data_IF_022460534263
#
_entry.id   IF_022460534263
#
_cell.length_a   1.000
_cell.length_b   1.000
_cell.length_c   1.000
_cell.angle_alpha   90.00
_cell.angle_beta   90.00
_cell.angle_gamma   90.00
#
_symmetry.space_group_name_H-M   'P 1'
#
loop_
_entity.id
_entity.type
_entity.pdbx_description
1 polymer ?
#
# COMPACT_ATOMS: atom_id res chain seq x y z
N UNK A 1 -1.13 -31.39 3.75
CA UNK A 1 -0.08 -30.81 2.89
C UNK A 1 -0.15 -31.36 1.27
N UNK A 2 -0.19 -32.65 1.26
CA UNK A 2 -0.02 -33.68 -0.46
C UNK A 2 -1.33 -32.61 -1.14
N UNK A 3 -2.54 -32.91 -0.25
CA UNK A 3 -3.59 -31.78 -1.52
C UNK A 3 -3.56 -30.54 -1.72
N UNK A 4 -2.64 -29.92 -1.11
CA UNK A 4 -2.81 -28.25 -1.16
C UNK A 4 -1.34 -28.27 -2.56
N UNK A 5 -0.53 -28.66 -2.32
CA UNK A 5 0.76 -28.83 -3.32
C UNK A 5 -0.21 -29.74 -4.82
N UNK A 6 -0.57 -30.72 -4.84
CA UNK A 6 -1.52 -31.32 -5.95
C UNK A 6 -2.11 -30.14 -6.79
N UNK A 7 -2.83 -28.47 -6.14
CA UNK A 7 -3.41 -27.98 -6.74
C UNK A 7 -2.86 -26.63 -6.58
N UNK A 8 -1.63 -26.51 -6.45
CA UNK A 8 -1.00 -25.44 -6.11
C UNK A 8 0.14 -25.39 -7.34
N UNK A 9 1.09 -26.88 -8.23
CA UNK A 9 2.05 -26.76 -8.75
C UNK A 9 1.57 -26.62 -10.14
N UNK A 10 2.33 -26.17 -11.53
CA UNK A 10 1.81 -26.46 -12.79
C UNK A 10 1.61 -28.16 -12.81
N UNK A 11 0.71 -28.43 -14.14
CA UNK A 11 -0.05 -27.63 -15.11
C UNK A 11 -1.17 -27.13 -14.51
N UNK A 12 -1.84 -27.36 -13.63
CA UNK A 12 -3.00 -27.03 -12.71
C UNK A 12 -3.16 -26.07 -11.90
N UNK A 13 -2.89 -24.89 -11.60
CA UNK A 13 -2.56 -24.12 -10.67
C UNK A 13 -3.69 -23.24 -10.33
N UNK A 14 -4.96 -23.77 -10.21
CA UNK A 14 -6.07 -23.40 -9.87
C UNK A 14 -6.44 -22.21 -8.63
N UNK A 15 -5.04 -22.76 -7.58
CA UNK A 15 -5.19 -21.70 -6.26
C UNK A 15 -4.59 -20.52 -6.52
N UNK A 16 -3.26 -20.36 -7.36
CA UNK A 16 -2.41 -19.39 -7.36
C UNK A 16 -3.01 -18.17 -8.30
N UNK A 17 -3.59 -18.78 -9.52
CA UNK A 17 -4.81 -18.33 -10.39
C UNK A 17 -5.93 -17.56 -9.68
N UNK A 18 -6.69 -18.61 -9.04
CA UNK A 18 -7.88 -17.61 -7.84
C UNK A 18 -7.45 -16.95 -7.41
N UNK A 19 -6.36 -16.72 -6.33
CA UNK A 19 -6.15 -16.00 -5.71
C UNK A 19 -5.62 -14.44 -5.83
N UNK A 20 -5.03 -14.78 -7.50
CA UNK A 20 -4.69 -13.36 -7.93
C UNK A 20 -5.21 -12.91 -8.67
N UNK A 21 -6.47 -13.60 -9.46
CA UNK A 21 -7.67 -13.29 -10.02
C UNK A 21 -8.56 -12.22 -9.24
N UNK A 22 -8.53 -13.46 -7.81
CA UNK A 22 -9.28 -12.34 -6.49
C UNK A 22 -8.61 -11.47 -6.04
N UNK A 23 -7.41 -11.25 -5.97
CA UNK A 23 -6.25 -9.71 -5.53
C UNK A 23 -6.67 -8.58 -6.62
N UNK A 24 -6.62 -8.85 -8.09
CA UNK A 24 -7.03 -7.74 -8.82
C UNK A 24 -8.43 -7.39 -9.03
N UNK A 25 -9.43 -8.34 -8.55
CA UNK A 25 -10.87 -7.71 -8.38
C UNK A 25 -10.90 -7.31 -7.03
N UNK A 26 -10.39 -8.03 -5.70
CA UNK A 26 -10.37 -6.85 -5.11
C UNK A 26 -9.90 -5.47 -4.60
N UNK A 27 -8.69 -5.10 -5.81
CA UNK A 27 -7.66 -3.91 -5.56
C UNK A 27 -8.79 -2.92 -6.42
N UNK A 28 -9.45 -3.60 -7.68
CA UNK A 28 -10.85 -2.89 -8.49
C UNK A 28 -11.47 -2.15 -7.40
N UNK A 29 -12.52 -3.12 -7.20
CA UNK A 29 -13.20 -3.03 -6.24
C UNK A 29 -13.82 -2.31 -5.18
N UNK A 30 -12.11 -2.16 -4.18
CA UNK A 30 -11.62 -1.44 -3.11
C UNK A 30 -11.52 -0.21 -3.57
N UNK A 31 -10.67 0.37 -4.54
CA UNK A 31 -10.07 1.18 -5.32
C UNK A 31 -11.66 1.97 -5.66
N UNK A 32 -12.39 1.80 -6.40
CA UNK A 32 -13.60 2.15 -6.96
C UNK A 32 -15.20 2.90 -5.51
N UNK A 33 -15.03 1.74 -4.62
CA UNK A 33 -16.11 1.73 -3.46
C UNK A 33 -15.31 2.93 -2.95
N UNK A 34 -13.95 3.10 -2.18
CA UNK A 34 -13.44 3.93 -1.64
C UNK A 34 -13.11 5.71 -2.63
N UNK A 35 -13.59 5.69 -3.60
CA UNK A 35 -13.08 6.95 -4.49
C UNK A 35 -14.64 7.22 -4.60
N UNK A 36 -15.95 6.60 -4.53
CA UNK A 36 -16.63 6.67 -4.46
C UNK A 36 -16.97 7.87 -3.86
N UNK A 37 -16.78 6.81 -2.41
CA UNK A 37 -17.40 7.19 -0.93
C UNK A 37 -16.88 8.67 -0.60
N UNK A 38 -15.37 8.76 -1.00
CA UNK A 38 -14.76 10.28 -1.13
C UNK A 38 -15.24 11.01 -1.52
N UNK A 39 -15.94 10.96 -3.23
CA UNK A 39 -16.49 11.50 -3.84
C UNK A 39 -17.62 12.50 -3.53
N UNK A 40 -18.68 11.20 -3.03
CA UNK A 40 -19.77 11.90 -2.13
C UNK A 40 -19.53 12.70 -1.07
N UNK A 41 -18.48 12.02 -0.67
CA UNK A 41 -18.08 12.92 0.59
C UNK A 41 -17.82 14.92 0.33
N UNK A 42 -16.51 14.46 -0.87
CA UNK A 42 -16.35 15.76 -1.49
C UNK A 42 -17.99 16.48 -1.71
N UNK A 43 -18.88 15.87 -2.79
CA UNK A 43 -19.63 16.88 -3.35
C UNK A 43 -20.84 17.02 -1.78
N UNK A 44 -20.96 16.46 -1.19
CA UNK A 44 -21.59 16.66 0.17
C UNK A 44 -20.92 18.12 0.71
N UNK A 45 -19.88 18.40 0.92
CA UNK A 45 -19.26 19.18 1.95
C UNK A 45 -18.95 20.47 0.70
N UNK A 46 -18.68 20.42 -0.18
CA UNK A 46 -18.43 21.47 -1.30
C UNK A 46 -19.73 21.74 -2.35
N UNK A 47 -20.67 21.26 -2.65
CA UNK A 47 -21.82 21.49 -3.46
C UNK A 47 -22.78 21.48 -2.65
N UNK A 48 -23.45 21.46 -1.02
CA UNK A 48 -24.57 21.76 -0.82
C UNK A 48 -23.79 22.91 -0.81
N UNK A 49 -25.14 23.62 -1.50
CA UNK A 49 -25.42 25.63 -1.33
C UNK A 49 -24.75 26.21 0.04
N UNK A 50 -24.52 27.00 0.38
CA UNK A 50 -24.04 27.72 1.49
C UNK A 50 -25.74 28.63 1.83
N UNK A 51 -26.51 27.77 1.99
CA UNK A 51 -28.15 28.06 3.06
C UNK A 51 -27.81 29.93 3.54
N UNK A 52 -28.57 30.89 3.27
CA UNK A 52 -27.89 32.43 4.06
C UNK A 52 -28.30 32.20 5.53
N UNK A 53 -27.49 30.98 6.29
CA UNK A 53 -27.83 31.64 7.90
C UNK A 53 -27.97 32.65 8.04
N UNK A 54 -28.99 33.22 8.70
CA UNK A 54 -28.85 34.49 9.31
C UNK A 54 -28.67 35.06 10.71
N UNK A 55 -27.33 35.01 10.65
CA UNK A 55 -26.93 35.13 12.13
C UNK A 55 -26.19 36.16 11.93
N UNK A 56 -26.20 37.46 12.93
CA UNK A 56 -25.91 38.74 13.39
C UNK A 56 -24.24 39.39 13.64
N UNK A 57 -23.22 38.52 13.42
CA UNK A 57 -21.99 38.77 13.56
C UNK A 57 -20.72 37.80 12.34
N UNK A 58 -21.52 37.79 11.02
CA UNK A 58 -20.91 36.80 10.19
C UNK A 58 -19.56 36.60 9.80
N UNK A 59 -19.29 38.26 9.39
CA UNK A 59 -18.17 38.64 7.88
C UNK A 59 -16.72 37.62 8.64
N UNK A 60 -15.99 37.89 9.51
CA UNK A 60 -15.01 37.49 9.93
C UNK A 60 -14.80 35.99 9.72
N UNK A 61 -15.62 35.49 10.73
CA UNK A 61 -15.86 33.94 10.62
C UNK A 61 -16.29 33.27 9.43
N UNK A 62 -17.58 33.77 8.54
CA UNK A 62 -17.16 33.00 7.28
C UNK A 62 -16.65 32.81 6.55
N UNK A 63 -15.51 34.89 6.54
CA UNK A 63 -14.12 34.32 5.78
C UNK A 63 -13.26 33.58 5.65
N UNK A 64 -12.82 33.21 7.56
CA UNK A 64 -11.82 32.29 7.39
C UNK A 64 -12.65 30.71 7.73
N UNK A 65 -13.40 30.53 7.28
CA UNK A 65 -14.40 28.94 7.25
C UNK A 65 -14.13 29.19 5.30
N UNK A 66 -14.50 30.11 5.01
CA UNK A 66 -14.61 30.34 3.21
C UNK A 66 -12.62 29.78 2.81
N UNK A 67 -11.93 30.55 3.52
CA UNK A 67 -10.26 30.62 3.00
C UNK A 67 -10.29 28.72 3.59
N UNK A 68 -10.57 28.70 4.94
CA UNK A 68 -10.27 26.58 5.05
C UNK A 68 -10.99 26.00 4.19
N UNK A 69 -12.49 26.24 3.69
CA UNK A 69 -12.85 25.38 2.28
C UNK A 69 -11.97 25.21 1.36
N UNK A 70 -11.52 26.32 0.92
CA UNK A 70 -10.75 26.61 -0.55
C UNK A 70 -9.90 26.20 -0.35
N UNK A 71 -8.51 26.17 0.61
CA UNK A 71 -7.31 25.66 0.62
C UNK A 71 -7.60 24.49 1.12
N UNK A 72 -8.40 23.52 1.57
CA UNK A 72 -8.52 22.30 1.63
C UNK A 72 -9.25 21.41 0.42
N UNK A 73 -9.90 21.99 -0.32
CA UNK A 73 -10.42 22.18 -1.69
C UNK A 73 -9.08 21.65 -2.69
N UNK A 74 -8.32 23.01 -2.94
CA UNK A 74 -7.34 22.75 -3.23
C UNK A 74 -5.95 21.37 -2.95
N UNK A 75 -6.15 21.21 -1.90
CA UNK A 75 -5.23 20.36 -1.38
C UNK A 75 -5.82 18.93 -1.49
N UNK A 76 -7.12 18.57 -1.45
CA UNK A 76 -7.45 17.99 -2.25
C UNK A 76 -7.52 16.91 -3.60
N UNK A 77 -7.72 18.33 -4.25
CA UNK A 77 -7.25 17.82 -5.51
C UNK A 77 -5.89 17.18 -5.77
N UNK A 78 -4.67 17.95 -5.28
CA UNK A 78 -3.50 17.61 -5.35
C UNK A 78 -3.71 16.15 -5.35
N UNK A 79 -3.64 15.65 -4.29
CA UNK A 79 -3.75 14.34 -3.46
C UNK A 79 -4.84 13.26 -4.39
N UNK A 80 -5.64 14.03 -5.00
CA UNK A 80 -6.48 13.39 -6.09
C UNK A 80 -5.98 13.06 -7.66
N UNK A 81 -5.55 13.90 -7.84
CA UNK A 81 -4.41 14.18 -9.00
C UNK A 81 -3.07 12.83 -8.99
N UNK A 82 -2.32 13.15 -8.04
CA UNK A 82 -1.34 12.57 -7.26
C UNK A 82 -1.77 10.49 -6.88
N UNK A 83 -2.78 10.39 -6.60
CA UNK A 83 -3.54 9.01 -6.43
C UNK A 83 -3.43 8.63 -7.55
N UNK A 84 -4.02 9.70 -8.57
CA UNK A 84 -4.37 8.78 -10.11
C UNK A 84 -2.80 8.93 -10.80
N UNK A 85 -1.94 9.61 -11.05
CA UNK A 85 -0.32 9.36 -11.39
C UNK A 85 0.26 8.17 -10.72
N UNK A 86 -0.12 7.87 -9.72
CA UNK A 86 0.60 6.24 -9.41
C UNK A 86 -0.92 5.35 -9.26
N UNK A 87 -1.46 5.08 -9.57
CA UNK A 87 -2.57 4.13 -9.53
C UNK A 87 -2.27 3.85 -11.31
N UNK A 88 -2.22 5.03 -12.13
CA UNK A 88 -1.81 4.91 -13.52
C UNK A 88 -0.35 4.32 -13.74
N UNK A 89 0.41 4.71 -12.76
CA UNK A 89 1.93 3.90 -13.28
C UNK A 89 1.84 2.69 -12.70
N UNK A 90 1.42 2.38 -11.61
CA UNK A 90 1.48 0.81 -11.04
C UNK A 90 0.45 0.17 -12.00
N UNK A 91 -0.62 0.58 -12.35
CA UNK A 91 -1.60 -0.40 -13.47
C UNK A 91 -0.52 -0.43 -15.01
N UNK A 92 0.14 0.69 -15.13
CA UNK A 92 0.96 0.55 -16.47
C UNK A 92 2.19 -1.06 -16.10
N UNK A 93 2.68 -0.60 -15.02
CA UNK A 93 3.67 -1.91 -14.65
C UNK A 93 3.16 -3.09 -14.34
N UNK A 94 2.21 -3.01 -13.80
CA UNK A 94 1.48 -4.67 -13.75
C UNK A 94 0.73 -5.34 -14.65
N UNK A 95 0.07 -4.45 -15.93
CA UNK A 95 -0.45 -4.61 -17.27
C UNK A 95 1.11 -5.40 -17.20
N UNK A 96 2.50 -4.39 -17.52
CA UNK A 96 3.23 -5.01 -18.80
C UNK A 96 3.54 -6.05 -18.41
N UNK A 97 4.37 -6.34 -16.76
CA UNK A 97 4.41 -7.70 -16.40
C UNK A 97 3.34 -8.86 -16.49
N UNK A 98 2.54 -8.55 -17.03
CA UNK A 98 1.60 -9.68 -17.25
C UNK A 98 1.64 -9.76 -18.53
N UNK A 99 1.72 -8.51 -19.44
CA UNK A 99 2.09 -8.73 -20.63
C UNK A 99 3.28 -9.82 -21.34
N UNK A 100 4.63 -9.42 -20.55
CA UNK A 100 5.53 -9.92 -20.62
C UNK A 100 5.89 -11.22 -20.42
N UNK A 101 5.08 -12.04 -19.12
CA UNK A 101 5.27 -13.17 -18.87
C UNK A 101 3.99 -14.27 -20.14
N UNK A 102 2.58 -13.68 -20.45
CA UNK A 102 2.25 -13.94 -21.66
C UNK A 102 2.99 -14.44 -22.64
N UNK A 103 3.82 -13.49 -22.94
CA UNK A 103 4.56 -13.49 -24.28
C UNK A 103 5.87 -14.62 -24.04
N UNK A 104 6.16 -14.24 -22.65
CA UNK A 104 7.67 -15.68 -22.68
C UNK A 104 6.88 -17.04 -22.17
N UNK A 105 5.83 -17.23 -21.76
CA UNK A 105 5.03 -18.47 -21.89
C UNK A 105 4.57 -19.20 -23.28
N UNK A 106 3.95 -17.99 -24.10
CA UNK A 106 3.53 -18.27 -25.26
C UNK A 106 4.72 -18.80 -26.31
N UNK A 107 6.31 -18.11 -26.07
CA UNK A 107 7.54 -17.97 -26.73
C UNK A 107 8.05 -19.73 -26.68
N UNK A 108 8.05 -20.02 -25.30
CA UNK A 108 8.03 -21.63 -24.80
C UNK A 108 7.04 -22.67 -25.74
N UNK A 109 6.15 -22.36 -25.84
CA UNK A 109 5.12 -22.95 -26.24
C UNK A 109 5.36 -22.78 -27.89
N UNK A 110 5.11 -22.09 -28.49
CA UNK A 110 5.50 -22.05 -30.06
C UNK A 110 7.06 -22.90 -30.73
N UNK A 111 7.80 -22.78 -29.53
CA UNK A 111 9.23 -23.63 -30.01
C UNK A 111 8.59 -25.06 -29.35
N UNK A 112 7.81 -25.29 -29.14
CA UNK A 112 6.95 -27.02 -28.60
C UNK A 112 6.12 -27.48 -30.55
N UNK A 113 6.28 -26.18 -31.32
CA UNK A 113 5.13 -26.28 -32.79
C UNK A 113 4.31 -26.05 -32.99
N UNK A 114 3.61 -25.29 -31.88
CA UNK A 114 2.14 -25.02 -31.94
C UNK A 114 2.38 -23.68 -32.06
N UNK A 115 1.64 -23.20 -33.54
CA UNK A 115 1.72 -21.70 -34.08
C UNK A 115 0.05 -22.08 -33.75
N UNK A 116 -0.26 -21.41 -32.46
CA UNK A 116 -2.16 -21.24 -32.29
C UNK A 116 -2.03 -19.79 -32.10
N UNK A 117 -3.45 -19.58 -32.78
CA UNK A 117 -3.67 -18.00 -32.80
C UNK A 117 -4.37 -17.72 -31.31
N UNK A 118 -4.02 -16.35 -30.90
CA UNK A 118 -4.59 -15.88 -29.95
C UNK A 118 -6.33 -15.93 -29.36
N UNK A 119 -6.62 -16.66 -28.78
CA UNK A 119 -8.01 -17.00 -28.33
C UNK A 119 -7.95 -16.92 -26.78
N UNK A 120 -9.33 -16.75 -26.20
CA UNK A 120 -9.24 -16.75 -24.62
C UNK A 120 -8.85 -17.86 -23.94
N UNK A 121 -9.01 -19.10 -24.49
CA UNK A 121 -8.32 -20.62 -24.47
C UNK A 121 -6.91 -20.51 -23.55
N UNK A 122 -5.93 -19.39 -24.17
CA UNK A 122 -4.60 -19.58 -24.36
C UNK A 122 -4.54 -18.84 -23.04
N UNK A 123 -5.07 -17.56 -22.52
CA UNK A 123 -4.93 -16.39 -21.83
C UNK A 123 -5.00 -17.83 -20.18
N UNK A 124 -6.30 -18.31 -20.42
CA UNK A 124 -6.96 -19.32 -19.16
C UNK A 124 -6.01 -20.08 -18.74
N UNK A 125 -4.76 -21.29 -20.56
CA UNK A 125 -4.13 -22.03 -19.92
C UNK A 125 -2.46 -21.39 -19.35
N UNK A 126 -2.41 -20.05 -20.00
CA UNK A 126 -1.49 -19.38 -19.40
C UNK A 126 -1.70 -19.41 -17.34
N UNK A 127 -2.54 -18.59 -16.83
CA UNK A 127 -3.31 -18.57 -16.08
C UNK A 127 -2.67 -19.29 -15.30
N UNK A 128 -2.91 -20.92 -15.26
CA UNK A 128 -3.00 -22.18 -15.10
C UNK A 128 -1.58 -22.75 -15.04
N UNK A 129 -0.87 -22.56 -16.02
CA UNK A 129 0.35 -23.46 -16.06
C UNK A 129 1.49 -22.41 -15.63
N UNK A 130 1.28 -21.03 -15.41
CA UNK A 130 2.39 -20.03 -14.45
C UNK A 130 1.90 -19.73 -13.16
N UNK A 131 3.01 -20.08 -12.78
CA UNK A 131 3.18 -19.49 -11.16
C UNK A 131 3.50 -18.10 -10.85
N UNK A 132 2.65 -17.00 -11.58
CA UNK A 132 2.99 -15.56 -11.50
C UNK A 132 3.09 -14.79 -10.03
N UNK A 133 2.46 -15.31 -8.87
CA UNK A 133 2.77 -14.82 -7.45
C UNK A 133 4.32 -15.25 -7.16
N UNK A 134 4.78 -16.64 -7.31
CA UNK A 134 5.79 -16.75 -7.17
C UNK A 134 6.65 -16.36 -7.93
N UNK A 135 6.52 -16.13 -8.93
CA UNK A 135 7.81 -15.19 -10.33
C UNK A 135 7.75 -14.12 -9.58
N UNK A 136 6.25 -13.50 -9.02
CA UNK A 136 6.58 -12.12 -8.66
C UNK A 136 7.51 -11.70 -7.30
N UNK A 137 6.92 -12.61 -6.51
CA UNK A 137 7.72 -12.93 -5.15
C UNK A 137 9.76 -12.93 -5.65
N UNK A 138 9.66 -14.12 -6.25
CA UNK A 138 11.17 -14.25 -6.12
C UNK A 138 11.76 -13.08 -6.58
N UNK A 139 11.44 -12.32 -8.00
CA UNK A 139 11.83 -11.59 -8.56
C UNK A 139 12.42 -10.37 -7.49
N UNK A 140 11.13 -10.10 -6.84
CA UNK A 140 11.47 -9.02 -5.65
C UNK A 140 13.39 -9.08 -4.96
N UNK A 141 13.37 -10.52 -4.58
CA UNK A 141 14.31 -10.84 -4.04
C UNK A 141 15.78 -11.46 -4.63
N UNK A 142 15.38 -11.63 -5.74
CA UNK A 142 17.05 -12.48 -6.94
C UNK A 142 18.18 -12.22 -6.53
N UNK A 143 18.07 -10.55 -6.88
CA UNK A 143 19.56 -9.84 -6.74
C UNK A 143 20.03 -8.70 -5.29
N UNK A 144 20.86 -8.80 -4.86
CA UNK A 144 21.02 -7.83 -4.04
C UNK A 144 20.33 -6.41 -3.85
N UNK A 145 20.36 -5.56 -5.40
CA UNK A 145 19.83 -4.90 -5.52
C UNK A 145 18.18 -4.79 -5.24
N UNK A 146 17.61 -5.92 -5.67
CA UNK A 146 16.38 -6.12 -5.59
C UNK A 146 15.64 -6.20 -4.42
N UNK A 147 16.01 -7.44 -3.72
CA UNK A 147 15.81 -7.06 -2.24
C UNK A 147 16.06 -6.22 -1.29
N UNK A 148 16.86 -5.12 -1.45
CA UNK A 148 16.71 -3.88 -0.64
C UNK A 148 15.86 -2.85 -1.15
N UNK A 149 15.64 -2.88 -2.06
CA UNK A 149 13.99 -1.57 -2.91
C UNK A 149 13.14 -2.75 -1.98
N UNK A 150 12.80 -4.08 -2.45
CA UNK A 150 11.42 -4.70 -1.86
C UNK A 150 11.80 -4.54 -0.52
N UNK A 151 12.83 -4.36 0.87
CA UNK A 151 12.70 -4.12 1.70
C UNK A 151 11.98 -2.77 2.53
N UNK A 152 13.03 -1.94 1.72
CA UNK A 152 12.22 -0.14 1.33
C UNK A 152 11.01 -0.01 1.39
N UNK A 153 10.49 -0.86 0.19
CA UNK A 153 8.96 -0.42 0.14
C UNK A 153 8.38 -1.37 1.34
N UNK A 154 8.50 -2.37 1.64
CA UNK A 154 8.02 -3.19 2.59
C UNK A 154 7.85 -2.31 3.91
N UNK A 155 9.08 -1.20 4.04
CA UNK A 155 9.26 -1.10 5.44
C UNK A 155 8.51 0.18 5.32
N UNK A 156 8.73 1.09 4.08
CA UNK A 156 7.23 2.17 3.48
C UNK A 156 6.00 1.63 3.90
N UNK A 157 5.52 1.01 3.76
CA UNK A 157 4.28 0.49 3.91
C UNK A 157 4.26 -0.20 5.65
N UNK A 158 5.26 -0.43 5.92
CA UNK A 158 5.04 -0.41 7.79
C UNK A 158 4.75 1.10 8.52
N UNK A 159 5.52 2.23 7.69
CA UNK A 159 5.61 3.24 8.61
C UNK A 159 4.08 3.85 8.05
N UNK A 160 4.18 3.66 6.56
CA UNK A 160 2.27 4.43 6.25
C UNK A 160 1.04 3.54 6.88
N UNK A 161 1.02 2.44 7.42
CA UNK A 161 0.53 2.06 7.93
C UNK A 161 0.46 2.22 9.71
N UNK A 162 1.29 2.47 10.45
CA UNK A 162 1.74 3.16 11.03
C UNK A 162 0.95 4.32 11.69
N UNK A 163 1.67 5.05 10.57
CA UNK A 163 0.94 6.52 10.66
C UNK A 163 -0.79 6.67 9.88
N UNK A 164 -1.01 6.26 9.36
CA UNK A 164 -2.54 5.57 8.88
C UNK A 164 -3.11 5.43 10.41
N UNK A 165 -3.13 4.61 10.45
CA UNK A 165 -3.52 3.59 12.23
C UNK A 165 -3.37 4.64 13.51
N UNK A 166 -2.30 5.78 13.80
CA UNK A 166 -2.37 6.77 14.73
C UNK A 166 -3.48 7.41 14.26
N UNK A 167 -3.07 7.82 12.96
CA UNK A 167 -4.10 9.38 12.61
C UNK A 167 -5.83 8.83 12.72
N UNK A 168 -6.07 7.05 12.12
CA UNK A 168 -7.06 6.74 12.53
C UNK A 168 -7.78 6.61 13.96
N UNK A 169 -6.67 6.09 14.87
CA UNK A 169 -6.93 6.63 16.06
C UNK A 169 -7.56 7.76 16.92
N UNK A 170 -6.91 8.93 16.42
CA UNK A 170 -6.22 10.33 16.86
C UNK A 170 -8.24 10.76 16.11
N UNK A 171 -8.56 10.06 15.07
CA UNK A 171 -9.99 10.78 14.11
C UNK A 171 -10.54 10.12 14.57
N UNK A 172 -10.58 9.39 15.61
CA UNK A 172 -11.21 8.42 15.75
C UNK A 172 -12.28 7.54 15.06
N UNK A 173 -12.17 7.15 13.67
CA UNK A 173 -11.95 6.39 12.49
C UNK A 173 -12.68 4.80 13.38
N UNK A 174 -14.14 4.66 12.99
CA UNK A 174 -14.53 3.10 13.26
C UNK A 174 -14.03 2.09 12.53
N UNK A 175 -13.48 1.11 12.73
CA UNK A 175 -12.89 -0.14 11.99
C UNK A 175 -12.86 -0.66 10.80
N UNK A 176 -14.46 -0.52 11.17
CA UNK A 176 -15.35 -0.63 9.89
C UNK A 176 -15.21 0.32 8.13
N UNK A 177 -14.74 1.44 8.85
CA UNK A 177 -14.84 2.50 7.74
C UNK A 177 -13.25 2.93 7.44
N UNK A 178 -12.04 2.39 8.32
CA UNK A 178 -11.23 1.94 8.01
C UNK A 178 -10.58 0.87 6.96
N UNK A 179 -11.25 -0.17 7.39
CA UNK A 179 -11.04 -1.42 6.83
C UNK A 179 -10.98 -1.77 5.11
N UNK A 180 -11.78 -0.27 3.82
CA UNK A 180 -11.31 -0.97 2.74
C UNK A 180 -9.73 -0.12 2.56
N UNK A 181 -9.79 0.82 3.46
CA UNK A 181 -7.42 1.08 3.54
C UNK A 181 -7.03 0.25 3.84
N UNK A 182 -7.63 -0.23 4.71
CA UNK A 182 -6.08 -1.79 5.42
C UNK A 182 -6.58 -2.93 4.07
N UNK A 183 -7.78 -3.12 3.65
CA UNK A 183 -7.30 -4.00 2.57
C UNK A 183 -6.61 -3.73 1.58
N UNK A 184 -6.60 -2.63 1.05
CA UNK A 184 -6.50 -1.58 -0.12
C UNK A 184 -4.38 -1.51 0.13
N UNK A 185 -4.33 -1.26 1.21
CA UNK A 185 -2.97 -1.38 1.51
C UNK A 185 -2.05 -2.50 1.57
N UNK A 186 -2.68 -3.82 1.91
CA UNK A 186 -2.20 -4.88 1.49
C UNK A 186 -2.06 -5.19 0.12
N UNK A 187 -3.23 -5.18 -0.59
CA UNK A 187 -3.00 -5.37 -2.02
C UNK A 187 -2.80 -4.84 -2.80
N UNK A 188 -2.32 -3.38 -2.93
CA UNK A 188 -2.06 -2.12 -3.57
C UNK A 188 -0.77 -1.51 -3.14
N UNK A 189 0.04 -1.35 -3.89
CA UNK A 189 1.18 0.03 -3.52
C UNK A 189 0.74 0.85 -2.21
N UNK A 190 1.65 1.13 -1.26
CA UNK A 190 0.91 1.75 -0.03
C UNK A 190 0.59 3.05 -0.30
N UNK A 191 1.59 3.71 -1.14
CA UNK A 191 1.59 5.34 -1.54
C UNK A 191 0.11 5.80 -1.74
N UNK A 192 -0.42 5.03 -3.19
CA UNK A 192 -2.07 4.58 -3.10
C UNK A 192 -2.73 4.76 -2.66
N UNK A 193 -2.89 3.98 -1.11
CA UNK A 193 -4.13 4.33 -0.29
C UNK A 193 -3.80 4.56 0.95
N UNK A 194 -2.23 5.25 1.35
CA UNK A 194 -2.13 6.43 1.91
C UNK A 194 -2.73 7.47 1.08
N UNK A 195 -2.11 7.77 -0.11
CA UNK A 195 -3.02 9.26 -0.67
C UNK A 195 -4.57 9.71 -0.91
N UNK A 196 -5.21 8.32 -1.24
CA UNK A 196 -6.62 8.20 -0.29
C UNK A 196 -7.45 8.38 0.98
N UNK A 197 -6.60 8.03 1.71
CA UNK A 197 -6.84 7.85 2.94
C UNK A 197 -6.24 9.87 3.62
N UNK A 198 -5.26 10.43 2.94
CA UNK A 198 -5.07 11.71 3.24
C UNK A 198 -6.04 12.66 3.01
N UNK A 199 -6.74 11.95 1.66
CA UNK A 199 -8.14 12.84 0.98
C UNK A 199 -9.38 12.68 1.95
N UNK A 200 -9.34 11.19 2.58
CA UNK A 200 -10.13 11.34 3.74
C UNK A 200 -10.05 12.18 4.65
N UNK A 201 -8.97 12.20 5.78
CA UNK A 201 -8.49 12.78 6.50
C UNK A 201 -9.03 14.56 6.20
N UNK A 202 -8.31 15.13 4.95
CA UNK A 202 -9.04 16.42 4.68
C UNK A 202 -10.31 16.43 4.40
N UNK A 203 -11.21 15.48 3.85
CA UNK A 203 -13.08 15.45 3.99
C UNK A 203 -13.33 15.48 5.67
N UNK A 204 -12.78 14.77 6.51
CA UNK A 204 -13.23 15.11 7.84
C UNK A 204 -12.32 15.67 8.80
N UNK A 205 -12.22 17.26 8.52
CA UNK A 205 -11.36 18.11 9.13
C UNK A 205 -12.36 18.71 10.04
N UNK A 206 -12.10 19.00 11.45
CA UNK A 206 -13.25 19.14 12.60
C UNK A 206 -13.67 20.83 12.08
N UNK A 207 -12.75 21.65 11.43
CA UNK A 207 -12.80 22.61 10.69
C UNK A 207 -14.37 23.04 9.85
N UNK A 208 -14.69 21.74 8.45
CA UNK A 208 -15.25 21.52 7.83
C UNK A 208 -16.37 20.74 7.44
N UNK A 209 -16.12 19.42 8.90
CA UNK A 209 -17.33 18.55 9.08
C UNK A 209 -17.96 19.21 9.95
N UNK A 210 -19.68 18.72 9.41
CA UNK A 210 -20.31 19.48 10.45
C UNK A 210 -20.23 19.57 11.70
N UNK A 211 -20.70 19.79 12.76
CA UNK A 211 -20.01 19.38 14.16
C UNK A 211 -21.54 18.39 14.52
N UNK A 212 -20.77 17.21 14.78
CA UNK A 212 -21.56 16.21 15.65
C UNK A 212 -22.08 16.69 16.78
N UNK A 213 -23.16 16.46 17.12
CA UNK A 213 -23.35 16.78 18.53
C UNK A 213 -23.97 15.80 19.34
N UNK A 214 -23.42 14.64 18.49
CA UNK A 214 -23.82 13.36 20.00
C UNK A 214 -22.30 12.68 19.77
N UNK A 215 -21.38 13.69 19.56
CA UNK A 215 -19.82 12.68 19.61
C UNK A 215 -19.47 13.30 21.18
N UNK A 216 -20.14 12.92 22.48
CA UNK A 216 -19.50 12.83 24.05
C UNK A 216 -18.57 11.99 23.87
N UNK A 217 -17.14 12.13 24.34
CA UNK A 217 -16.42 11.26 24.41
C UNK A 217 -16.71 9.76 25.65
N UNK A 218 -16.83 8.69 25.36
CA UNK A 218 -17.24 7.74 26.15
C UNK A 218 -15.62 7.60 26.55
N UNK A 219 -15.65 7.51 27.68
CA UNK A 219 -14.30 7.20 28.93
C UNK A 219 -13.98 5.68 28.19
N UNK A 220 -12.62 6.23 27.48
CA UNK A 220 -12.03 4.82 27.08
C UNK A 220 -11.38 4.27 28.28
N UNK A 221 -11.82 2.99 28.58
CA UNK A 221 -10.96 1.87 29.65
C UNK A 221 -9.82 1.71 29.06
N UNK A 222 -8.48 2.23 29.61
CA UNK A 222 -7.23 1.96 29.47
C UNK A 222 -6.89 0.12 29.28
N UNK A 223 -7.11 -0.22 28.47
CA UNK A 223 -6.75 -1.32 28.28
C UNK A 223 -5.33 -1.53 27.67
N UNK A 224 -4.39 -1.74 28.42
CA UNK A 224 -3.04 -2.30 28.53
C UNK A 224 -2.66 -2.77 26.73
N UNK A 225 -1.78 -2.01 26.48
CA UNK A 225 -1.84 -2.36 24.85
C UNK A 225 -0.13 -2.78 24.73
N UNK A 226 0.38 -3.82 23.67
CA UNK A 226 1.48 -4.42 23.52
C UNK A 226 2.39 -3.61 22.84
N UNK A 227 3.79 -3.75 22.98
CA UNK A 227 4.66 -2.75 22.28
C UNK A 227 4.57 -3.06 20.80
N UNK A 228 5.15 -2.07 20.10
CA UNK A 228 5.27 -2.24 18.85
C UNK A 228 6.52 -2.71 18.74
N UNK A 229 7.92 -2.68 19.55
CA UNK A 229 8.59 -2.91 19.11
C UNK A 229 8.92 -4.62 18.74
N UNK A 230 8.25 -5.16 19.19
CA UNK A 230 8.06 -7.20 18.81
C UNK A 230 7.73 -6.88 16.97
N UNK A 231 6.67 -6.84 16.76
CA UNK A 231 6.16 -6.85 15.29
C UNK A 231 7.31 -6.14 14.47
N UNK A 232 8.01 -4.83 15.31
CA UNK A 232 8.79 -4.26 14.05
C UNK A 232 10.57 -5.28 14.15
N UNK A 233 10.75 -6.13 15.12
CA UNK A 233 11.71 -6.45 15.08
C UNK A 233 11.47 -7.79 14.44
N UNK A 234 10.02 -8.63 14.68
CA UNK A 234 9.97 -9.72 13.43
C UNK A 234 9.80 -9.42 11.72
N UNK A 235 9.32 -7.96 11.69
CA UNK A 235 9.07 -7.94 9.99
C UNK A 235 10.61 -7.16 9.82
N UNK A 236 11.75 -6.59 10.70
CA UNK A 236 13.01 -6.60 9.72
C UNK A 236 13.45 -7.88 9.96
N UNK A 237 13.40 -8.71 10.72
CA UNK A 237 14.48 -10.33 10.28
C UNK A 237 13.48 -11.20 9.48
N UNK A 238 12.23 -11.00 9.34
CA UNK A 238 12.03 -11.67 7.86
C UNK A 238 12.43 -10.82 6.64
N UNK A 239 12.60 -9.98 6.79
CA UNK A 239 12.87 -8.97 5.70
C UNK A 239 14.52 -9.53 5.19
N UNK A 240 15.46 -9.21 6.39
CA UNK A 240 16.74 -9.75 6.19
C UNK A 240 16.77 -11.28 5.75
N UNK A 241 15.97 -12.42 6.28
CA UNK A 241 15.95 -13.18 6.08
C UNK A 241 15.37 -13.79 4.51
N UNK A 242 14.64 -12.72 3.93
CA UNK A 242 14.06 -13.16 2.25
C UNK A 242 14.72 -13.81 1.10
N UNK A 243 15.62 -12.69 1.35
CA UNK A 243 17.03 -13.48 0.08
C UNK A 243 17.29 -14.47 0.03
N UNK A 244 18.01 -14.91 1.40
CA UNK A 244 18.83 -15.86 1.77
C UNK A 244 17.66 -16.98 1.48
N UNK A 245 16.68 -16.97 1.71
CA UNK A 245 15.35 -17.85 1.57
C UNK A 245 14.67 -18.08 0.55
N UNK A 246 15.44 -17.53 -0.60
CA UNK A 246 14.31 -17.54 -1.66
C UNK A 246 14.33 -19.28 -2.18
N UNK A 247 14.87 -20.11 -2.31
CA UNK A 247 15.03 -20.58 -2.61
C UNK A 247 14.82 -22.12 -2.14
N UNK A 248 13.89 -21.73 -1.12
CA UNK A 248 13.92 -22.63 -0.07
C UNK A 248 12.05 -22.60 0.34
N UNK A 249 11.56 -24.08 0.43
CA UNK A 249 9.77 -23.87 0.57
C UNK A 249 9.27 -23.01 1.37
N UNK A 250 9.83 -22.67 2.41
CA UNK A 250 9.55 -21.76 3.89
C UNK A 250 9.74 -20.11 3.21
N UNK A 251 9.86 -19.76 1.39
CA UNK A 251 10.12 -18.39 1.30
C UNK A 251 8.55 -17.62 1.56
N UNK A 252 7.41 -18.44 0.53
CA UNK A 252 6.71 -17.58 0.26
C UNK A 252 5.49 -17.36 1.89
N UNK A 253 5.68 -18.86 2.83
CA UNK A 253 5.29 -18.42 4.34
C UNK A 253 6.18 -17.28 4.74
N UNK A 254 7.33 -17.09 4.75
CA UNK A 254 7.79 -15.61 5.47
C UNK A 254 7.68 -14.22 4.18
N UNK A 255 6.76 -14.47 2.86
CA UNK A 255 6.29 -12.93 2.82
C UNK A 255 4.81 -13.06 3.00
N UNK A 256 4.00 -14.03 3.39
CA UNK A 256 3.04 -13.76 3.71
C UNK A 256 3.30 -13.97 5.42
N UNK A 257 3.60 -13.94 5.97
CA UNK A 257 4.13 -13.71 7.67
C UNK A 257 4.43 -12.38 7.37
N UNK A 258 5.56 -11.33 6.82
CA UNK A 258 5.86 -10.15 6.50
C UNK A 258 4.31 -9.51 6.52
N UNK A 259 3.47 -10.12 5.50
CA UNK A 259 2.06 -9.54 5.34
C UNK A 259 1.36 -9.52 6.50
N UNK A 260 0.92 -10.59 7.27
CA UNK A 260 0.24 -10.75 8.31
C UNK A 260 0.73 -9.38 9.52
N UNK A 261 2.16 -9.16 9.71
CA UNK A 261 2.74 -8.44 10.51
C UNK A 261 2.57 -6.73 10.49
N UNK A 262 1.96 -6.55 8.69
CA UNK A 262 1.67 -5.08 8.31
C UNK A 262 0.24 -4.76 8.64
N UNK A 263 -0.61 -5.96 9.09
CA UNK A 263 -1.72 -5.64 9.94
C UNK A 263 -1.24 -5.48 10.98
N UNK A 264 -0.67 -5.72 12.08
CA UNK A 264 -0.59 -5.50 13.33
C UNK A 264 -1.07 -4.15 13.74
N UNK A 265 -0.57 -2.95 13.55
CA UNK A 265 -1.07 -1.56 13.30
C UNK A 265 -2.31 -1.23 13.63
N UNK A 266 -3.46 -1.98 13.13
CA UNK A 266 -4.90 -1.81 13.10
C UNK A 266 -5.52 -2.83 13.72
N UNK A 267 -4.70 -3.45 14.33
CA UNK A 267 -5.34 -4.45 15.28
C UNK A 267 -6.27 -3.69 16.62
N UNK A 268 -5.63 -2.89 17.01
CA UNK A 268 -5.80 -1.86 17.93
C UNK A 268 -5.39 -2.82 19.61
N UNK A 269 -4.75 -3.54 19.37
CA UNK A 269 -4.06 -4.46 20.25
C UNK A 269 -2.29 -4.04 20.58
N UNK A 270 -2.37 -3.08 19.96
CA UNK A 270 -0.34 -2.50 20.25
C UNK A 270 -0.54 -1.20 20.60
N UNK A 271 0.57 -0.72 21.47
CA UNK A 271 0.98 0.81 21.37
C UNK A 271 0.82 1.58 20.52
N UNK A 272 0.04 2.60 19.99
CA UNK A 272 1.01 3.45 19.18
C UNK A 272 1.34 4.86 19.42
N UNK A 273 1.56 5.13 20.69
CA UNK A 273 2.40 6.15 21.24
C UNK A 273 3.54 6.46 20.65
N UNK A 274 3.30 8.10 20.02
CA UNK A 274 4.35 8.75 19.61
C UNK A 274 5.99 8.12 20.22
N UNK A 275 6.22 7.78 21.20
CA UNK A 275 7.36 6.95 21.47
C UNK A 275 7.71 5.56 21.19
N UNK A 276 7.05 4.77 20.87
CA UNK A 276 7.04 3.80 20.66
C UNK A 276 7.12 3.43 18.77
N UNK A 277 6.18 4.20 18.26
CA UNK A 277 6.10 4.92 17.03
C UNK A 277 7.97 5.32 16.78
N UNK A 278 8.56 6.09 17.17
CA UNK A 278 9.67 6.77 16.81
C UNK A 278 10.89 5.80 17.06
N UNK A 279 10.33 4.96 17.93
CA UNK A 279 11.49 3.59 18.42
C UNK A 279 11.28 2.70 17.33
N UNK A 280 10.09 2.59 16.74
CA UNK A 280 9.62 1.16 15.69
C UNK A 280 10.60 2.03 14.38
N UNK A 281 10.22 3.39 14.27
CA UNK A 281 10.95 3.73 13.47
C UNK A 281 12.61 3.80 13.69
N UNK A 282 13.51 3.95 14.41
CA UNK A 282 14.72 3.72 15.17
C UNK A 282 15.11 2.85 14.32
N UNK A 283 14.52 1.48 14.68
CA UNK A 283 14.86 0.15 15.24
C UNK A 283 14.83 -0.50 13.35
N UNK A 284 13.50 -0.16 12.75
CA UNK A 284 13.83 -0.01 11.67
C UNK A 284 14.80 0.40 10.32
N UNK A 285 15.11 1.54 10.84
CA UNK A 285 15.85 2.51 10.25
C UNK A 285 17.47 2.03 10.68
N UNK A 286 17.94 1.23 11.48
CA UNK A 286 18.57 0.93 11.59
C UNK A 286 19.16 -0.25 11.11
N UNK A 287 18.59 -1.16 10.73
CA UNK A 287 17.95 -2.41 10.40
C UNK A 287 18.48 -2.17 8.22
N UNK A 288 18.12 -1.22 8.20
CA UNK A 288 18.14 -0.77 6.76
C UNK A 288 19.37 -0.09 6.73
N UNK A 289 20.13 1.03 7.36
CA UNK A 289 21.33 1.27 7.48
C UNK A 289 22.61 0.22 7.33
N UNK A 290 22.26 -0.98 8.35
CA UNK A 290 23.01 -1.94 8.52
C UNK A 290 23.07 -2.49 7.41
N UNK A 291 22.26 -3.04 6.47
CA UNK A 291 21.67 -4.08 5.42
C UNK A 291 22.60 -2.85 4.42
N UNK A 292 22.12 -1.66 4.64
CA UNK A 292 22.89 -1.11 3.42
C UNK A 292 24.46 -0.96 3.48
N UNK A 293 24.66 -0.78 4.53
CA UNK A 293 26.63 -1.21 4.78
C UNK A 293 26.90 -2.12 4.82
N UNK A 294 26.45 -3.14 5.12
CA UNK A 294 26.92 -4.77 4.18
C UNK A 294 26.84 -4.75 3.10
N UNK A 295 26.09 -4.34 2.37
CA UNK A 295 26.17 -4.45 0.53
C UNK A 295 27.16 -3.40 0.59
N UNK A 296 27.17 -2.12 0.96
CA UNK A 296 28.21 -1.69 0.35
C UNK A 296 30.08 -1.91 -0.31
N UNK A 297 29.81 -3.13 1.00
CA UNK A 297 30.95 -3.98 0.36
C UNK A 297 30.91 -4.32 -0.71
N UNK A 298 30.09 -5.00 -1.60
CA UNK A 298 29.58 -6.19 -2.46
C UNK A 298 28.93 -5.54 -3.90
N UNK A 299 28.14 -4.81 -3.33
CA UNK A 299 27.08 -3.66 -4.34
C UNK A 299 27.59 -2.26 -4.63
N UNK A 300 27.96 -1.50 -6.02
CA UNK A 300 28.15 -0.25 -5.52
C UNK A 300 26.60 0.40 -5.77
N UNK A 301 26.48 1.82 -4.92
CA UNK A 301 25.04 2.15 -3.98
C UNK A 301 24.93 2.41 -5.96
N UNK A 302 25.27 2.70 -6.83
CA UNK A 302 24.84 3.19 -8.28
C UNK A 302 24.37 2.08 -8.98
N UNK A 303 24.53 1.18 -8.40
CA UNK A 303 23.79 0.00 -9.28
C UNK A 303 22.72 -0.43 -8.35
N UNK A 304 22.22 -0.18 -6.71
CA UNK A 304 21.11 -0.07 -6.33
C UNK A 304 20.03 0.90 -6.80
N UNK A 305 20.25 2.39 -6.83
CA UNK A 305 19.66 3.16 -7.86
C UNK A 305 19.43 3.16 -9.47
N UNK A 306 20.59 2.32 -10.37
CA UNK A 306 20.09 1.56 -11.51
C UNK A 306 19.44 0.37 -11.31
N UNK A 307 19.37 -0.17 -10.31
CA UNK A 307 18.15 -1.12 -10.06
C UNK A 307 16.80 -0.97 -10.27
N UNK A 308 16.66 0.45 -9.86
CA UNK A 308 15.04 0.93 -10.18
C UNK A 308 14.42 0.84 -12.14
N UNK A 309 15.46 1.24 -12.67
CA UNK A 309 15.67 1.65 -13.94
C UNK A 309 15.47 0.06 -14.62
N UNK A 310 16.42 -0.68 -14.34
CA UNK A 310 17.45 -1.81 -15.00
C UNK A 310 16.35 -3.21 -14.14
N UNK A 311 16.05 -3.11 -13.48
CA UNK A 311 15.22 -4.24 -12.59
C UNK A 311 14.00 -4.95 -13.83
N UNK A 312 13.62 -5.81 -13.18
CA UNK A 312 12.26 -6.38 -13.34
C UNK A 312 11.12 -5.42 -13.40
N UNK A 313 10.02 -5.52 -13.97
CA UNK A 313 9.17 -5.30 -13.55
C UNK A 313 8.25 -4.97 -12.31
N UNK A 314 8.45 -6.14 -10.92
CA UNK A 314 7.62 -6.04 -9.89
C UNK A 314 8.57 -5.31 -9.47
N UNK A 315 9.64 -5.57 -9.53
CA UNK A 315 10.84 -4.48 -8.64
C UNK A 315 10.57 -2.83 -9.10
N UNK A 316 10.75 -2.30 -10.31
CA UNK A 316 10.11 -1.54 -10.39
C UNK A 316 8.82 -0.54 -10.31
N UNK A 317 7.95 -1.41 -10.11
CA UNK A 317 6.56 -1.21 -9.35
C UNK A 317 6.63 -0.68 -8.06
N UNK A 318 7.35 -1.13 -7.31
CA UNK A 318 7.84 -1.18 -5.55
C UNK A 318 8.64 0.22 -5.95
N UNK A 319 9.53 0.13 -5.96
CA UNK A 319 10.53 1.19 -6.23
C UNK A 319 9.91 2.27 -6.60
N UNK A 320 8.98 2.48 -8.00
CA UNK A 320 8.66 3.41 -8.16
C UNK A 320 6.83 3.72 -6.84
N UNK A 321 6.57 3.45 -6.11
CA UNK A 321 5.88 3.44 -5.31
C UNK A 321 6.68 4.03 -3.94
N UNK A 322 7.77 3.23 -3.65
CA UNK A 322 8.30 3.94 -2.78
C UNK A 322 9.14 5.63 -3.01
N UNK A 323 9.34 5.95 -4.09
CA UNK A 323 9.85 7.04 -4.60
C UNK A 323 8.61 7.95 -4.42
N UNK A 324 7.42 7.19 -5.03
CA UNK A 324 5.87 8.29 -4.76
C UNK A 324 5.27 8.73 -3.71
N UNK A 325 5.83 7.42 -2.70
CA UNK A 325 5.29 7.09 -1.13
C UNK A 325 6.37 8.69 -0.51
N UNK A 326 7.60 8.79 -1.02
CA UNK A 326 8.32 9.48 -0.53
C UNK A 326 7.97 11.31 -0.97
N UNK A 327 7.68 11.48 -2.44
CA UNK A 327 6.97 12.69 -2.63
C UNK A 327 5.67 12.95 -2.17
N UNK A 328 4.66 11.84 -1.73
CA UNK A 328 3.39 12.03 -1.11
C UNK A 328 3.81 12.60 0.52
N UNK A 329 4.89 12.34 0.90
CA UNK A 329 5.63 12.58 2.50
C UNK A 329 5.97 14.10 2.57
N UNK A 330 6.69 14.10 1.58
CA UNK A 330 7.00 15.39 1.36
C UNK A 330 6.15 16.61 0.82
N UNK A 331 4.44 16.22 0.51
CA UNK A 331 3.74 16.88 -0.31
C UNK A 331 3.10 16.82 1.10
N UNK A 332 2.39 16.25 1.98
CA UNK A 332 2.29 16.19 3.13
C UNK A 332 2.86 17.60 4.59
N UNK A 333 3.82 17.19 4.27
CA UNK A 333 4.69 17.82 5.50
C UNK A 333 4.96 19.61 4.75
N UNK A 334 5.30 19.61 3.54
CA UNK A 334 4.87 21.13 3.14
C UNK A 334 3.61 22.25 3.49
N UNK A 335 2.39 21.07 2.89
CA UNK A 335 1.52 21.60 3.25
C UNK A 335 0.24 21.74 4.37
N UNK A 336 1.36 21.78 5.68
CA UNK A 336 0.91 22.17 7.31
C UNK A 336 0.27 20.34 7.85
N UNK A 337 0.69 19.37 7.17
CA UNK A 337 0.19 18.37 7.97
C UNK A 337 -1.25 18.10 7.99
N UNK A 338 -1.82 16.92 8.40
CA UNK A 338 -3.44 16.56 8.43
C UNK A 338 -3.53 15.92 9.68
#
# INVERSE_FOLDING_TARGET
>A
MDFLTQYGSPPTNYLSTTLFLSYIASALYLTFSISISLHAKYTAIFHAEDEPTPESNPKSKSQRLASAKEARKRHIQIYAMLSGIIFASLSYRMLHFLTLSFYAWRSEKSHLGKDVPISGGEVGAWMLETSLFDDFAHELVRDGPSAVWAQLAILGTWFWGLWMATKATQRRFTDTSMLPYILLGQVLPISFTASLFVIRLHLESPDIAPADPSSKPAPRKLKKRASLTLPTLLLNASLLCLPRLQNHEGFMLLVLFARLVLLVPFSGRVSLKDSEVMKSMTVSGGFVAANLAMMRKTVPMGDVARGLKTGGEALGALGWDAVLGTALGAVLGWGGGV
#
